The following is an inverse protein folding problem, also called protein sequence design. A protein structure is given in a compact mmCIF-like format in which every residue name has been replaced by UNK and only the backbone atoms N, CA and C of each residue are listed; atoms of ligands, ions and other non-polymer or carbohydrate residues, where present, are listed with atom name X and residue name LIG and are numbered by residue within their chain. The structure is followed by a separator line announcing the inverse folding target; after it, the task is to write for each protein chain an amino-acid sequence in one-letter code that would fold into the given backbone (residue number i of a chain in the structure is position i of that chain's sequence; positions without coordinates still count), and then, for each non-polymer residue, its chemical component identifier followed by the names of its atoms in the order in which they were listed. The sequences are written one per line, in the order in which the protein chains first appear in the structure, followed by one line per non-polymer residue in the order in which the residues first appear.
data_IF_993806214765
#
_entry.id   IF_993806214765
#
_cell.length_a   1.000
_cell.length_b   1.000
_cell.length_c   1.000
_cell.angle_alpha   90.00
_cell.angle_beta   90.00
_cell.angle_gamma   90.00
#
_symmetry.space_group_name_H-M   'P 1'
#
loop_
_entity.id
_entity.type
_entity.pdbx_description
1 polymer ?
#
# COMPACT_ATOMS: atom_id res chain seq x y z
N UNK A 1 0.52 8.14 9.51
CA UNK A 1 0.76 8.47 7.94
C UNK A 1 -0.92 8.05 7.23
N UNK A 2 -1.32 9.19 6.97
CA UNK A 2 -2.55 8.76 5.60
C UNK A 2 -1.52 7.37 4.73
N UNK A 3 -2.43 6.86 4.13
CA UNK A 3 -2.75 5.84 3.03
C UNK A 3 -2.25 6.29 1.57
N UNK A 4 -2.55 7.81 1.37
CA UNK A 4 -2.67 8.67 0.36
C UNK A 4 -1.63 9.47 -0.10
N UNK A 5 -0.98 9.54 0.91
CA UNK A 5 0.27 10.08 0.87
C UNK A 5 1.35 9.47 -0.44
N UNK A 6 1.22 8.32 -0.66
CA UNK A 6 2.21 7.41 -1.74
C UNK A 6 1.05 7.26 -3.00
N UNK A 7 -0.17 8.04 -2.91
CA UNK A 7 -0.71 8.48 -4.05
C UNK A 7 -0.27 9.26 -4.80
N UNK A 8 0.91 8.75 -5.35
CA UNK A 8 2.19 8.96 -7.05
C UNK A 8 3.19 10.41 -6.31
N UNK A 9 4.30 9.47 -5.98
CA UNK A 9 5.13 10.51 -6.17
C UNK A 9 5.86 10.95 -7.43
N UNK A 10 5.94 12.33 -8.00
CA UNK A 10 5.78 13.39 -8.48
C UNK A 10 7.11 13.24 -9.53
N UNK A 11 8.45 13.03 -9.14
CA UNK A 11 9.36 13.25 -9.81
C UNK A 11 10.55 12.47 -8.46
N UNK A 12 12.00 12.02 -9.06
CA UNK A 12 13.01 11.55 -8.52
C UNK A 12 13.32 12.66 -7.55
N UNK A 13 13.13 13.91 -7.81
CA UNK A 13 13.10 14.85 -6.81
C UNK A 13 11.79 14.85 -5.63
N UNK A 14 11.11 14.37 -5.65
CA UNK A 14 10.16 14.53 -5.15
C UNK A 14 10.53 12.58 -4.14
N UNK A 15 10.74 11.68 -4.44
CA UNK A 15 10.96 10.49 -4.22
C UNK A 15 12.15 11.09 -3.35
N UNK A 16 13.05 11.79 -3.37
CA UNK A 16 14.57 11.84 -2.92
C UNK A 16 13.82 13.16 -1.39
N UNK A 17 12.81 13.80 -1.57
CA UNK A 17 12.34 14.02 -0.26
C UNK A 17 11.43 13.65 1.26
N UNK A 18 10.94 11.98 -0.05
CA UNK A 18 10.39 11.21 0.55
C UNK A 18 10.72 10.26 1.83
N UNK A 19 11.49 9.91 0.99
CA UNK A 19 12.70 8.40 1.07
C UNK A 19 13.02 8.65 2.54
N UNK A 20 13.45 9.51 2.92
CA UNK A 20 13.79 10.00 4.40
C UNK A 20 13.33 9.04 5.44
N UNK A 21 11.90 9.94 4.86
CA UNK A 21 10.64 9.51 5.99
C UNK A 21 10.09 8.15 6.02
N UNK A 22 10.03 7.46 4.86
CA UNK A 22 9.94 5.87 4.55
C UNK A 22 10.05 5.13 5.21
N UNK A 23 12.17 5.71 4.94
CA UNK A 23 13.21 4.52 5.05
C UNK A 23 13.12 4.43 6.85
N UNK A 24 12.69 5.63 7.39
CA UNK A 24 12.18 5.34 8.52
C UNK A 24 11.34 5.09 9.38
N UNK A 25 10.27 5.01 8.49
CA UNK A 25 8.82 4.47 9.49
C UNK A 25 9.27 2.47 8.92
N UNK A 26 10.07 1.86 8.31
CA UNK A 26 10.37 0.71 8.32
C UNK A 26 11.54 0.02 9.15
N UNK A 27 12.32 1.42 9.86
CA UNK A 27 13.23 1.37 10.83
C UNK A 27 12.47 0.96 11.79
N UNK A 28 11.18 2.12 12.05
CA UNK A 28 10.26 2.01 13.41
C UNK A 28 9.71 0.71 13.90
N UNK A 29 9.20 -0.01 12.76
CA UNK A 29 8.51 -1.03 12.46
C UNK A 29 9.39 -1.78 12.84
N UNK A 30 11.11 -1.77 12.43
CA UNK A 30 11.66 -3.41 12.54
C UNK A 30 12.04 -2.81 14.43
N UNK A 31 12.54 -1.50 14.54
CA UNK A 31 12.44 -2.00 16.15
C UNK A 31 11.35 -2.05 17.20
N UNK A 32 10.29 -1.67 16.90
CA UNK A 32 8.91 -1.99 17.25
C UNK A 32 9.46 -3.37 17.52
N UNK A 33 9.30 -4.06 16.01
CA UNK A 33 9.31 -6.21 16.61
C UNK A 33 10.52 -6.40 17.53
N UNK A 34 11.70 -5.65 17.20
CA UNK A 34 12.69 -6.31 18.18
C UNK A 34 12.21 -5.85 19.49
N UNK A 35 11.84 -5.34 20.24
CA UNK A 35 11.48 -4.12 21.59
C UNK A 35 10.39 -5.03 22.12
N UNK A 36 9.32 -4.79 21.04
CA UNK A 36 7.89 -4.98 21.70
C UNK A 36 7.59 -6.23 21.73
N UNK A 37 8.08 -6.97 20.57
CA UNK A 37 7.36 -8.62 20.35
C UNK A 37 8.02 -9.89 21.06
N UNK A 38 7.06 -10.56 21.38
CA UNK A 38 8.16 -11.86 21.60
C UNK A 38 8.45 -12.64 20.48
N UNK A 39 9.18 -13.59 20.39
CA UNK A 39 10.28 -14.54 19.69
C UNK A 39 9.50 -15.14 18.87
N UNK A 40 8.22 -15.66 19.15
CA UNK A 40 6.85 -16.16 18.32
C UNK A 40 6.14 -15.31 17.69
N UNK A 41 6.43 -13.84 17.91
CA UNK A 41 5.21 -12.71 17.21
C UNK A 41 6.54 -12.13 16.31
N UNK A 42 7.53 -12.34 16.31
CA UNK A 42 8.63 -11.71 15.54
C UNK A 42 8.43 -12.15 13.95
N UNK A 43 8.69 -13.32 13.82
CA UNK A 43 9.07 -14.16 12.45
C UNK A 43 7.51 -13.48 11.85
N UNK A 44 5.79 -13.76 12.26
CA UNK A 44 4.95 -13.20 11.67
C UNK A 44 5.16 -11.69 11.15
N UNK A 45 5.47 -10.95 12.32
CA UNK A 45 5.35 -9.53 11.84
C UNK A 45 6.64 -9.13 10.90
N UNK A 46 7.64 -9.48 11.07
CA UNK A 46 8.27 -9.22 10.51
C UNK A 46 8.44 -9.32 8.59
N UNK A 47 7.68 -10.75 8.16
CA UNK A 47 7.53 -11.30 7.40
C UNK A 47 6.24 -10.46 7.32
N UNK A 48 4.99 -9.77 7.70
CA UNK A 48 3.94 -8.82 6.94
C UNK A 48 4.94 -7.42 6.28
N UNK A 49 5.82 -7.26 6.55
CA UNK A 49 6.57 -5.94 6.28
C UNK A 49 7.56 -5.87 5.41
N UNK A 50 8.24 -7.52 5.26
CA UNK A 50 9.03 -7.47 4.38
C UNK A 50 9.35 -6.97 3.13
N UNK A 51 8.20 -7.48 2.42
CA UNK A 51 7.87 -7.03 1.09
C UNK A 51 7.51 -5.22 1.11
N UNK A 52 6.58 -4.84 1.74
CA UNK A 52 6.90 -3.26 2.03
C UNK A 52 7.81 -2.92 2.35
N UNK A 53 9.10 -3.56 3.06
CA UNK A 53 10.14 -2.86 3.17
C UNK A 53 10.84 -2.77 1.70
N UNK A 54 11.24 -4.13 0.97
CA UNK A 54 11.68 -3.82 -0.13
C UNK A 54 11.54 -3.42 -1.32
N UNK A 55 9.96 -2.87 -1.15
CA UNK A 55 9.49 -2.33 -2.37
C UNK A 55 9.93 -0.69 -2.06
N UNK A 56 10.01 -0.25 -0.77
CA UNK A 56 10.52 1.13 -0.24
C UNK A 56 11.86 1.21 -0.88
N UNK A 57 12.74 0.17 -0.05
CA UNK A 57 14.19 0.20 -0.46
C UNK A 57 14.31 0.41 -2.25
N UNK A 58 13.93 -0.12 -3.12
CA UNK A 58 13.94 -0.39 -4.46
C UNK A 58 13.23 0.85 -4.81
N UNK A 59 12.54 1.50 -4.16
CA UNK A 59 11.84 2.67 -4.73
C UNK A 59 12.74 3.61 -4.74
N UNK A 60 13.25 3.84 -3.37
CA UNK A 60 14.26 4.93 -2.57
C UNK A 60 15.34 5.07 -3.24
N UNK A 61 16.34 4.21 -3.62
CA UNK A 61 17.44 3.92 -4.28
C UNK A 61 17.45 3.95 -6.29
N UNK A 62 18.36 4.55 -6.78
CA UNK A 62 18.30 4.23 -8.20
C UNK A 62 18.21 2.85 -8.82
N UNK A 63 17.73 2.64 -9.51
CA UNK A 63 17.38 0.92 -10.13
C UNK A 63 15.88 1.23 -10.90
N UNK A 64 16.03 -0.01 -11.35
CA UNK A 64 14.98 -0.68 -12.37
C UNK A 64 13.69 -0.35 -12.00
N UNK A 65 13.16 -0.62 -10.32
CA UNK A 65 12.02 -0.09 -9.86
C UNK A 65 11.93 1.08 -9.90
N UNK A 66 12.65 1.78 -9.71
CA UNK A 66 12.53 3.42 -9.61
C UNK A 66 12.41 4.13 -10.52
N UNK A 67 13.49 3.34 -11.62
CA UNK A 67 13.00 3.91 -13.25
C UNK A 67 11.62 3.79 -13.83
N UNK A 68 11.53 2.19 -13.85
CA UNK A 68 9.45 2.24 -13.90
C UNK A 68 8.48 2.78 -13.47
N UNK A 69 9.18 2.99 -12.24
CA UNK A 69 8.12 3.65 -11.39
C UNK A 69 7.52 5.11 -11.65
N UNK A 70 8.82 5.90 -12.26
CA UNK A 70 9.13 7.09 -12.41
C UNK A 70 8.77 7.55 -14.06
N UNK A 71 8.68 6.17 -14.82
CA UNK A 71 8.43 6.18 -16.17
C UNK A 71 6.81 6.35 -16.20
N UNK A 72 5.60 5.76 -15.05
CA UNK A 72 4.35 5.78 -15.63
C UNK A 72 3.92 7.01 -14.56
N UNK A 73 4.94 7.80 -13.43
CA UNK A 73 4.39 8.38 -12.29
C UNK A 73 3.79 9.78 -12.48
N UNK A 74 4.03 10.63 -13.91
CA UNK A 74 3.56 11.61 -14.38
C UNK A 74 2.14 11.75 -15.03
N UNK A 75 1.71 10.15 -15.36
CA UNK A 75 0.40 10.14 -15.53
C UNK A 75 -0.45 9.98 -14.66
N UNK A 76 -0.13 8.85 -13.93
CA UNK A 76 -0.70 8.27 -12.61
C UNK A 76 -1.18 9.41 -11.59
N UNK A 77 -0.05 10.76 -11.49
CA UNK A 77 -0.62 11.58 -10.70
C UNK A 77 -2.17 11.82 -11.19
N UNK A 78 -1.54 12.63 -12.81
CA UNK A 78 -3.12 13.33 -13.13
C UNK A 78 -4.20 12.40 -12.53
N UNK A 79 -4.42 11.25 -12.68
CA UNK A 79 -5.08 10.03 -12.47
C UNK A 79 -5.78 10.21 -11.06
N UNK A 80 -4.64 10.89 -10.22
CA UNK A 80 -5.01 10.75 -8.44
C UNK A 80 -6.46 11.43 -8.09
N UNK A 81 -7.28 12.26 -8.78
CA UNK A 81 -8.47 12.55 -8.51
C UNK A 81 -9.36 11.38 -8.39
N UNK A 82 -9.59 10.85 -9.33
CA UNK A 82 -10.20 9.46 -10.03
C UNK A 82 -9.66 7.96 -9.17
N UNK A 83 -8.74 7.72 -8.65
CA UNK A 83 -7.67 7.15 -7.60
C UNK A 83 -8.66 7.33 -6.57
N UNK A 84 -8.34 8.65 -5.89
CA UNK A 84 -9.47 9.04 -4.80
C UNK A 84 -10.76 8.59 -5.04
N UNK A 85 -11.63 8.25 -5.70
CA UNK A 85 -12.73 7.62 -5.73
C UNK A 85 -12.43 6.22 -5.16
N UNK A 86 -11.69 5.57 -5.79
CA UNK A 86 -11.87 4.22 -5.91
C UNK A 86 -11.73 4.04 -4.12
N UNK A 87 -10.81 4.78 -3.34
CA UNK A 87 -10.93 5.03 -1.62
C UNK A 87 -12.16 5.09 -0.45
N UNK A 88 -13.09 5.44 -1.55
CA UNK A 88 -14.45 6.27 -0.85
C UNK A 88 -15.09 4.68 0.23
N UNK A 89 -15.15 3.47 -0.79
CA UNK A 89 -15.69 2.33 -0.19
C UNK A 89 -14.98 1.55 0.96
N UNK A 90 -13.41 1.73 1.00
CA UNK A 90 -13.11 1.17 1.69
C UNK A 90 -13.10 2.02 2.90
N UNK A 91 -12.95 3.16 3.37
CA UNK A 91 -12.86 4.06 4.16
C UNK A 91 -14.18 4.04 4.82
N UNK A 92 -15.16 3.86 4.21
CA UNK A 92 -16.35 3.80 4.62
C UNK A 92 -16.88 2.54 5.48
N UNK A 93 -16.18 1.82 4.86
CA UNK A 93 -15.63 0.49 5.95
C UNK A 93 -15.20 0.50 7.56
N UNK A 94 -13.98 1.17 7.19
CA UNK A 94 -12.81 1.77 8.05
C UNK A 94 -13.58 2.76 8.85
N UNK A 95 -14.26 3.33 9.02
CA UNK A 95 -15.03 4.32 9.65
C UNK A 95 -16.14 3.70 10.29
N UNK A 96 -16.71 2.68 9.67
CA UNK A 96 -18.31 1.65 10.51
C UNK A 96 -17.62 1.24 11.64
N UNK A 97 -16.03 0.42 10.87
CA UNK A 97 -15.38 -0.51 12.41
C UNK A 97 -15.38 0.44 13.62
N UNK A 98 -14.58 1.87 13.36
CA UNK A 98 -14.06 2.39 14.67
C UNK A 98 -15.28 3.04 15.52
N UNK A 99 -16.34 3.36 14.68
CA UNK A 99 -17.84 4.26 15.30
C UNK A 99 -18.37 2.75 15.56
N UNK A 100 -18.11 1.65 15.76
CA UNK A 100 -18.71 0.77 16.23
C UNK A 100 -18.33 -0.21 17.77
N UNK A 101 -17.50 0.65 17.91
CA UNK A 101 -15.76 0.12 19.02
C UNK A 101 -15.67 -1.56 19.03
N UNK A 102 -16.03 -2.01 17.90
CA UNK A 102 -16.56 -3.59 17.76
C UNK A 102 -16.39 -4.33 18.80
N UNK A 103 -17.38 -4.89 19.71
CA UNK A 103 -17.87 -6.32 20.09
C UNK A 103 -17.73 -6.93 20.04
N UNK A 104 -16.41 -7.59 19.64
CA UNK A 104 -15.89 -8.97 18.66
C UNK A 104 -17.12 -9.84 18.70
N UNK A 105 -17.62 -9.59 16.96
CA UNK A 105 -18.88 -11.03 16.77
C UNK A 105 -17.81 -11.84 15.52
N UNK A 106 -16.92 -12.43 15.70
CA UNK A 106 -16.23 -13.32 14.79
C UNK A 106 -15.69 -12.83 13.56
N UNK A 107 -14.49 -12.80 13.15
CA UNK A 107 -14.04 -13.22 11.97
C UNK A 107 -14.24 -12.22 10.78
N UNK A 108 -15.61 -12.22 10.62
CA UNK A 108 -16.29 -11.55 9.53
C UNK A 108 -15.85 -9.97 9.19
N UNK A 109 -15.37 -9.08 10.03
CA UNK A 109 -14.59 -7.73 10.05
C UNK A 109 -13.76 -8.12 8.54
N UNK A 110 -12.51 -8.96 9.17
CA UNK A 110 -11.31 -8.61 8.26
C UNK A 110 -11.94 -9.34 6.67
N UNK A 111 -13.12 -10.59 7.05
CA UNK A 111 -13.88 -10.58 5.37
C UNK A 111 -14.05 -9.28 5.00
N UNK A 112 -15.12 -7.99 5.60
CA UNK A 112 -15.33 -6.85 4.64
C UNK A 112 -14.23 -6.22 4.57
N UNK A 113 -13.28 -5.62 5.55
CA UNK A 113 -11.87 -5.05 5.14
C UNK A 113 -11.24 -5.87 3.89
N UNK A 114 -11.06 -6.85 3.90
CA UNK A 114 -9.81 -7.39 2.68
C UNK A 114 -10.66 -7.17 1.55
N UNK A 115 -12.51 -7.34 1.25
CA UNK A 115 -13.28 -7.79 0.08
C UNK A 115 -13.11 -5.98 -0.32
N UNK A 116 -13.40 -5.24 0.61
CA UNK A 116 -13.38 -3.88 0.60
C UNK A 116 -11.74 -3.30 -0.42
N UNK A 117 -10.92 -3.48 0.46
CA UNK A 117 -9.71 -3.20 0.31
C UNK A 117 -9.19 -4.27 -1.54
N UNK A 118 -9.76 -5.06 -1.91
CA UNK A 118 -9.66 -5.77 -3.28
C UNK A 118 -10.24 -4.94 -3.94
N UNK A 119 -11.34 -4.83 -3.79
CA UNK A 119 -12.44 -3.59 -4.44
C UNK A 119 -11.52 -2.44 -4.89
N UNK A 120 -11.26 -1.43 -4.03
CA UNK A 120 -9.83 -0.47 -3.90
C UNK A 120 -9.31 -1.01 -5.04
N UNK A 121 -8.22 -1.84 -4.58
CA UNK A 121 -6.64 -2.52 -5.73
C UNK A 121 -7.32 -2.28 -7.39
N UNK A 122 -8.34 -3.06 -7.34
CA UNK A 122 -9.34 -3.24 -9.01
C UNK A 122 -9.79 -2.09 -9.72
N UNK A 123 -10.18 -1.37 -8.73
CA UNK A 123 -10.51 -0.23 -9.04
C UNK A 123 -9.67 0.73 -9.41
N UNK A 124 -8.48 0.91 -8.72
CA UNK A 124 -7.52 1.74 -9.04
C UNK A 124 -6.82 1.15 -10.80
N UNK A 125 -6.61 0.21 -10.70
CA UNK A 125 -5.52 -0.63 -11.74
C UNK A 125 -6.68 -0.38 -12.95
N UNK A 126 -8.21 -0.21 -12.86
CA UNK A 126 -9.30 -0.08 -14.29
C UNK A 126 -8.85 1.36 -14.39
N UNK A 127 -8.82 2.19 -13.35
CA UNK A 127 -8.47 4.16 -13.54
C UNK A 127 -7.25 4.23 -14.11
N UNK A 128 -6.05 3.30 -13.78
CA UNK A 128 -5.07 3.70 -14.18
C UNK A 128 -5.11 3.28 -15.56
N UNK A 129 -5.67 2.27 -16.26
CA UNK A 129 -6.18 1.49 -17.71
C UNK A 129 -6.17 2.40 -18.37
N UNK A 130 -7.73 2.96 -18.22
CA UNK A 130 -8.36 3.94 -18.70
C UNK A 130 -7.50 5.22 -19.10
N UNK A 131 -6.72 5.91 -17.81
CA UNK A 131 -6.23 7.09 -18.34
C UNK A 131 -4.52 7.44 -18.60
N UNK A 132 -4.39 5.76 -18.77
CA UNK A 132 -2.15 5.84 -18.71
C UNK A 132 -1.99 4.48 -19.39
N UNK A 133 -2.91 3.78 -20.09
CA UNK A 133 -2.67 2.77 -20.66
C UNK A 133 -2.06 1.08 -19.78
N UNK A 134 -1.82 0.01 -20.71
CA UNK A 134 -1.98 -0.93 -19.93
C UNK A 134 -1.02 -1.32 -19.48
N UNK A 135 0.23 -0.27 -19.51
CA UNK A 135 1.62 -0.75 -19.38
C UNK A 135 1.53 -0.35 -17.93
N UNK A 136 1.07 1.27 -17.37
CA UNK A 136 1.13 1.57 -16.45
C UNK A 136 0.00 0.51 -15.47
N UNK A 137 -1.17 -0.12 -15.93
CA UNK A 137 -2.14 -0.62 -15.07
C UNK A 137 -1.46 -1.93 -14.79
N UNK A 138 -0.84 -2.27 -15.43
CA UNK A 138 0.10 -3.40 -15.16
C UNK A 138 1.29 -3.28 -14.20
N UNK A 139 1.55 -2.40 -14.14
CA UNK A 139 2.65 -1.87 -13.08
C UNK A 139 2.03 -1.32 -11.55
N UNK A 140 0.71 -0.76 -11.83
CA UNK A 140 0.14 -0.84 -10.89
C UNK A 140 -0.41 -2.01 -10.24
N UNK A 141 -0.67 -2.62 -10.87
CA UNK A 141 -1.07 -4.17 -9.96
C UNK A 141 0.32 -4.87 -9.74
N UNK A 142 1.10 -4.61 -9.94
CA UNK A 142 2.44 -5.06 -9.11
C UNK A 142 2.80 -4.59 -7.88
N UNK A 143 2.61 -3.09 -8.39
CA UNK A 143 2.83 -1.92 -6.81
C UNK A 143 2.09 -2.55 -6.08
N UNK A 144 1.05 -2.63 -6.48
CA UNK A 144 -0.66 -3.19 -5.10
C UNK A 144 -0.07 -4.28 -4.47
N UNK A 145 0.56 -5.24 -5.68
CA UNK A 145 0.86 -6.80 -4.69
C UNK A 145 2.19 -6.67 -3.85
N UNK A 146 3.16 -5.74 -4.34
CA UNK A 146 4.02 -5.90 -3.41
C UNK A 146 3.73 -5.18 -2.16
N UNK A 147 2.94 -3.83 -2.04
CA UNK A 147 2.31 -3.52 -0.50
C UNK A 147 1.48 -4.18 -0.08
N UNK A 148 0.85 -5.41 -0.76
CA UNK A 148 -0.71 -5.89 0.36
C UNK A 148 -0.35 -7.21 0.23
N UNK A 149 0.67 -7.99 -0.78
CA UNK A 149 0.18 -9.53 -0.64
C UNK A 149 -0.01 -10.42 0.92
N UNK A 150 1.01 -9.69 1.77
CA UNK A 150 1.25 -10.29 2.89
C UNK A 150 0.24 -10.11 4.07
N UNK A 151 -0.67 -8.89 3.82
CA UNK A 151 -1.87 -8.34 4.18
C UNK A 151 -3.35 -9.29 3.52
N UNK A 152 -2.90 -9.84 2.07
CA UNK A 152 -3.95 -10.02 1.57
C UNK A 152 -4.04 -11.76 1.47
N UNK A 153 -2.81 -12.49 1.86
CA UNK A 153 -2.40 -13.95 2.26
C UNK A 153 -3.67 -13.85 3.57
N UNK A 154 -4.83 -14.05 3.35
CA UNK A 154 -5.42 -14.79 4.03
C UNK A 154 -6.36 -16.02 3.43
N UNK A 155 -5.57 -17.28 4.05
CA UNK A 155 -5.82 -18.19 3.40
C UNK A 155 -7.12 -18.48 2.54
N UNK A 156 -7.17 -18.96 1.27
CA UNK A 156 -7.98 -19.34 0.76
C UNK A 156 -8.22 -20.84 0.38
#
# INVERSE_FOLDING_TARGET
MNSNDLSFARSKMYLRQMCPELENSMKCVQTFTLDCLQENQREHFSNLYADTNKMIMELCHDGPFQDEFLKHAQCMQNDSPRHNLCNKKYERITQEIERRNATIVDGSWNHYICCGFREYLDCSQHSVRRQCGDEAAQFTKQLHARMSSSMLRVNI
#
